data_IF_325633167257
#
_entry.id   IF_325633167257
#
_cell.length_a   1.000
_cell.length_b   1.000
_cell.length_c   1.000
_cell.angle_alpha   90.00
_cell.angle_beta   90.00
_cell.angle_gamma   90.00
#
_symmetry.space_group_name_H-M   'P 1'
#
loop_
_entity.id
_entity.type
_entity.pdbx_description
1 polymer ?
#
# COMPACT_ATOMS: atom_id res chain seq x y z
N UNK A 1 14.64 1.09 -9.02
CA UNK A 1 14.47 1.38 -7.59
C UNK A 1 13.39 2.56 -7.48
N UNK A 2 11.83 1.86 -7.32
CA UNK A 2 11.02 3.18 -7.30
C UNK A 2 10.72 2.64 -5.66
N UNK A 3 10.38 4.10 -4.75
CA UNK A 3 9.63 4.12 -3.85
C UNK A 3 7.79 4.38 -3.61
N UNK A 4 7.22 2.95 -3.46
CA UNK A 4 5.87 2.98 -3.09
C UNK A 4 5.12 3.03 -1.83
N UNK A 5 4.00 3.93 -1.65
CA UNK A 5 3.55 3.21 -0.46
C UNK A 5 2.86 2.17 -0.54
N UNK A 6 2.54 1.88 0.85
CA UNK A 6 1.69 0.33 1.46
C UNK A 6 1.25 0.61 2.42
N UNK A 7 -0.53 0.08 2.75
CA UNK A 7 -0.92 0.11 3.92
C UNK A 7 -0.63 -0.72 4.74
N UNK A 8 -0.59 -0.95 6.17
CA UNK A 8 -0.59 -1.86 6.79
C UNK A 8 -1.49 -1.45 8.40
N UNK A 9 -1.94 -2.39 8.62
CA UNK A 9 -2.76 -2.21 10.25
C UNK A 9 -1.62 -1.84 11.40
N UNK A 10 -1.58 -1.03 12.38
CA UNK A 10 -0.71 -1.23 13.40
C UNK A 10 -0.21 -2.86 14.23
N UNK A 11 -0.98 -4.05 14.28
CA UNK A 11 -0.33 -5.27 14.39
C UNK A 11 0.67 -5.51 13.57
N UNK A 12 0.16 -5.34 12.15
CA UNK A 12 1.10 -5.70 11.25
C UNK A 12 2.11 -5.16 11.07
N UNK A 13 2.80 -4.13 11.32
CA UNK A 13 4.09 -3.13 11.46
C UNK A 13 4.89 -3.81 12.29
N UNK A 14 4.32 -4.09 13.44
CA UNK A 14 5.38 -4.55 14.20
C UNK A 14 5.66 -6.15 14.13
N UNK A 15 4.74 -7.24 13.61
CA UNK A 15 4.98 -8.27 13.08
C UNK A 15 6.16 -8.27 11.69
N UNK A 16 5.61 -6.88 10.65
CA UNK A 16 6.83 -6.89 10.06
C UNK A 16 8.57 -6.70 10.17
N UNK A 17 8.56 -6.05 11.49
CA UNK A 17 9.55 -5.61 12.32
C UNK A 17 10.16 -6.49 13.10
N UNK A 18 9.87 -7.25 13.83
CA UNK A 18 10.12 -8.52 14.25
C UNK A 18 10.40 -10.39 13.26
N UNK A 19 9.72 -9.92 11.91
CA UNK A 19 10.21 -10.86 11.21
C UNK A 19 9.49 -11.74 11.11
N UNK A 20 8.58 -11.89 11.44
CA UNK A 20 6.83 -12.96 12.05
C UNK A 20 6.28 -12.99 10.58
N UNK A 21 6.16 -11.81 9.97
CA UNK A 21 5.50 -11.43 8.71
C UNK A 21 6.41 -11.54 7.53
N UNK A 22 6.56 -12.63 7.16
CA UNK A 22 6.98 -12.51 5.60
C UNK A 22 6.38 -12.37 4.37
N UNK A 23 5.33 -12.66 4.38
CA UNK A 23 4.12 -12.23 3.22
C UNK A 23 2.91 -11.36 3.39
N UNK A 24 2.79 -10.46 2.59
CA UNK A 24 1.49 -10.20 2.57
C UNK A 24 0.63 -10.18 1.08
N UNK A 25 -0.36 -10.64 0.85
CA UNK A 25 -1.15 -10.51 -0.39
C UNK A 25 -2.28 -9.65 -0.44
N UNK A 26 -2.54 -9.08 -1.69
CA UNK A 26 -3.28 -8.21 -1.84
C UNK A 26 -4.18 -8.26 -3.32
N UNK A 27 -5.52 -7.56 -3.47
CA UNK A 27 -6.04 -8.05 -4.34
C UNK A 27 -5.64 -7.32 -5.21
N UNK A 28 -5.46 -8.01 -6.65
CA UNK A 28 -4.76 -6.75 -7.63
C UNK A 28 -6.49 -7.40 -8.95
N UNK A 29 -6.76 -5.57 -9.09
CA UNK A 29 -8.25 -5.68 -10.33
C UNK A 29 -7.36 -5.82 -11.94
N UNK A 30 -7.45 -7.12 -12.24
CA UNK A 30 -7.04 -7.06 -13.96
C UNK A 30 -7.57 -6.10 -14.93
N UNK A 31 -6.43 -5.50 -15.98
CA UNK A 31 -7.13 -4.70 -16.86
C UNK A 31 -7.84 -5.14 -17.99
N UNK A 32 -8.59 -4.64 -18.72
CA UNK A 32 -9.49 -4.75 -20.16
C UNK A 32 -9.83 -6.52 -20.25
N UNK A 33 -10.26 -6.67 -18.74
CA UNK A 33 -11.31 -8.11 -18.82
C UNK A 33 -12.40 -7.72 -20.02
N UNK A 34 -12.34 -7.51 -21.06
CA UNK A 34 -13.73 -7.65 -22.14
C UNK A 34 -14.59 -8.74 -21.74
N UNK A 35 -15.71 -8.34 -21.80
CA UNK A 35 -17.15 -9.08 -21.72
C UNK A 35 -16.98 -10.78 -22.93
N UNK A 36 -16.12 -10.80 -23.85
CA UNK A 36 -15.79 -12.02 -24.45
C UNK A 36 -14.87 -12.52 -23.67
N UNK A 37 -13.59 -12.51 -23.09
CA UNK A 37 -12.36 -12.59 -22.68
C UNK A 37 -13.12 -13.96 -21.89
N UNK A 38 -12.83 -15.45 -22.15
CA UNK A 38 -12.79 -16.75 -22.01
C UNK A 38 -12.47 -16.86 -20.13
N UNK A 39 -12.84 -15.45 -18.88
CA UNK A 39 -13.01 -16.23 -18.03
C UNK A 39 -13.63 -16.64 -17.01
N UNK A 40 -14.64 -16.75 -17.60
CA UNK A 40 -15.74 -17.90 -16.96
C UNK A 40 -15.57 -19.36 -16.89
N UNK A 41 -14.49 -19.79 -17.60
CA UNK A 41 -14.00 -20.78 -17.85
C UNK A 41 -13.04 -21.53 -16.54
N UNK A 42 -13.07 -22.76 -15.64
CA UNK A 42 -12.03 -23.18 -15.20
C UNK A 42 -10.49 -23.48 -15.93
N UNK A 43 -9.59 -23.27 -15.25
CA UNK A 43 -8.07 -22.95 -15.89
C UNK A 43 -7.57 -21.72 -16.22
N UNK A 44 -8.05 -20.62 -15.19
CA UNK A 44 -7.29 -19.39 -15.65
C UNK A 44 -5.63 -19.80 -15.04
N UNK A 45 -4.89 -19.09 -15.27
CA UNK A 45 -3.80 -18.93 -14.99
C UNK A 45 -3.12 -17.67 -14.86
N UNK A 46 -2.09 -16.83 -13.50
CA UNK A 46 -1.73 -15.64 -13.93
C UNK A 46 -0.09 -16.46 -14.63
N UNK A 47 0.52 -15.46 -15.24
CA UNK A 47 1.40 -15.64 -15.87
C UNK A 47 2.14 -14.41 -15.77
N UNK A 48 3.58 -14.20 -15.49
CA UNK A 48 4.65 -13.28 -15.45
C UNK A 48 5.28 -13.27 -16.73
N UNK A 49 5.03 -11.95 -17.73
CA UNK A 49 6.45 -11.91 -18.93
C UNK A 49 7.31 -11.56 -18.42
N UNK A 50 8.38 -11.40 -19.46
CA UNK A 50 9.90 -11.12 -19.29
C UNK A 50 9.81 -9.48 -19.22
N UNK A 51 9.13 -8.94 -19.45
CA UNK A 51 8.58 -7.41 -19.28
C UNK A 51 8.45 -6.94 -17.62
N UNK A 52 8.04 -8.19 -17.14
CA UNK A 52 7.65 -8.04 -15.54
C UNK A 52 6.53 -7.94 -15.28
N UNK A 53 5.36 -7.70 -16.25
CA UNK A 53 4.11 -7.31 -16.30
C UNK A 53 2.69 -8.37 -15.77
N UNK A 54 2.01 -8.76 -15.65
CA UNK A 54 1.45 -9.59 -15.81
C UNK A 54 0.20 -10.00 -16.43
N UNK A 55 -0.28 -11.28 -16.67
CA UNK A 55 -1.79 -11.73 -17.77
C UNK A 55 -2.30 -12.85 -16.75
N UNK A 56 -3.42 -12.61 -16.89
CA UNK A 56 -4.58 -13.42 -16.92
C UNK A 56 -4.49 -14.44 -18.17
N UNK A 57 -4.53 -15.42 -18.54
CA UNK A 57 -4.66 -16.67 -19.34
C UNK A 57 -5.30 -17.94 -19.14
N UNK A 58 -6.48 -18.28 -20.19
CA UNK A 58 -6.94 -19.58 -20.01
C UNK A 58 -6.07 -20.49 -20.69
N UNK A 59 -5.62 -22.29 -19.78
CA UNK A 59 -5.08 -23.02 -20.47
C UNK A 59 -5.55 -23.58 -21.90
N UNK A 60 -6.78 -23.76 -22.33
CA UNK A 60 -7.69 -24.00 -23.45
C UNK A 60 -6.82 -23.09 -24.87
N UNK A 61 -6.72 -21.90 -24.49
CA UNK A 61 -6.23 -21.06 -25.82
C UNK A 61 -7.22 -21.03 -26.62
N UNK A 62 -8.34 -21.72 -26.86
CA UNK A 62 -9.64 -21.62 -27.72
C UNK A 62 -10.53 -20.91 -28.06
N UNK A 63 -10.37 -19.65 -27.55
CA UNK A 63 -11.10 -18.16 -28.14
C UNK A 63 -10.29 -17.56 -28.69
N UNK A 64 -10.64 -16.28 -29.60
CA UNK A 64 -9.87 -15.28 -30.42
C UNK A 64 -9.40 -14.31 -28.63
N UNK A 65 -10.10 -14.52 -28.08
CA UNK A 65 -9.95 -13.38 -26.28
C UNK A 65 -9.66 -14.45 -25.11
N UNK A 66 -8.46 -15.23 -25.41
CA UNK A 66 -7.88 -16.01 -24.31
C UNK A 66 -6.79 -15.31 -23.42
N UNK A 67 -6.36 -14.25 -22.97
CA UNK A 67 -5.51 -13.62 -22.60
C UNK A 67 -6.11 -12.16 -22.08
N UNK A 68 -6.30 -11.13 -20.68
CA UNK A 68 -6.75 -10.18 -20.67
C UNK A 68 -5.09 -9.03 -20.91
N UNK A 69 -5.41 -7.63 -20.97
CA UNK A 69 -4.47 -7.00 -20.95
C UNK A 69 -3.38 -6.87 -20.21
N UNK A 70 -2.30 -6.86 -20.49
CA UNK A 70 -0.77 -6.67 -19.49
C UNK A 70 -1.02 -5.39 -18.56
N UNK A 71 -1.37 -6.39 -17.18
CA UNK A 71 -1.48 -5.67 -15.66
C UNK A 71 0.00 -5.33 -15.15
N UNK A 72 0.25 -4.03 -14.60
CA UNK A 72 1.44 -4.06 -13.57
C UNK A 72 0.52 -4.28 -12.26
N UNK A 73 1.78 -5.11 -10.94
CA UNK A 73 1.99 -5.31 -9.47
C UNK A 73 1.57 -3.45 -9.47
N UNK A 74 0.58 -3.28 -8.67
CA UNK A 74 -0.04 -1.60 -8.30
C UNK A 74 1.12 -1.29 -7.44
N UNK A 75 1.75 -2.36 -6.24
CA UNK A 75 3.01 -2.14 -5.43
C UNK A 75 4.14 -2.38 -5.60
N UNK A 76 4.45 -2.62 -7.54
CA UNK A 76 5.72 -2.78 -7.71
C UNK A 76 6.43 -4.02 -7.90
N UNK A 77 7.62 -3.77 -7.90
CA UNK A 77 8.33 -5.32 -8.73
C UNK A 77 9.17 -5.64 -8.01
N UNK A 78 10.23 -7.03 -7.68
CA UNK A 78 11.09 -7.36 -6.82
C UNK A 78 11.83 -6.36 -6.90
N UNK A 79 12.53 -6.29 -5.78
CA UNK A 79 13.66 -4.90 -6.47
C UNK A 79 13.43 -3.39 -5.93
N UNK A 80 11.66 -3.29 -5.37
CA UNK A 80 11.37 -2.12 -5.72
C UNK A 80 11.05 -1.86 -3.71
N UNK A 81 11.23 -0.92 -3.40
CA UNK A 81 10.92 -0.13 -2.05
C UNK A 81 9.83 0.32 -1.56
N UNK A 82 9.05 -0.48 -0.97
CA UNK A 82 7.69 -0.27 -0.32
C UNK A 82 7.78 0.57 1.37
N UNK A 83 7.40 1.50 0.97
CA UNK A 83 7.11 2.30 2.37
C UNK A 83 6.08 1.99 3.09
N UNK A 84 5.96 1.90 4.17
CA UNK A 84 4.75 1.53 5.02
C UNK A 84 3.59 2.91 5.95
N UNK A 85 2.93 3.02 5.38
CA UNK A 85 1.95 3.40 5.77
C UNK A 85 0.91 3.23 6.82
N UNK A 86 0.56 3.74 8.31
CA UNK A 86 0.03 3.18 9.95
C UNK A 86 -0.49 3.75 10.07
N UNK A 87 -1.79 3.39 11.27
CA UNK A 87 -2.21 3.82 11.87
C UNK A 87 -1.69 5.41 12.89
N UNK A 88 -1.92 6.80 12.73
CA UNK A 88 -1.15 7.75 13.17
C UNK A 88 -1.78 8.45 14.07
N UNK A 89 -0.73 8.77 14.93
CA UNK A 89 -2.23 10.20 15.73
C UNK A 89 -1.19 11.89 15.99
N UNK A 90 -2.06 12.77 15.55
CA UNK A 90 -1.17 13.98 15.71
C UNK A 90 -1.07 14.48 17.00
N UNK A 91 -0.66 15.02 17.82
CA UNK A 91 -0.95 15.79 18.98
C UNK A 91 -2.49 16.90 18.65
N UNK A 92 -3.34 16.83 19.90
CA UNK A 92 -4.79 17.14 20.23
C UNK A 92 -4.85 18.84 19.74
N UNK A 93 -3.91 20.01 20.09
CA UNK A 93 -3.25 20.98 19.28
C UNK A 93 -3.62 21.43 18.17
N UNK A 94 -3.56 20.07 17.15
CA UNK A 94 -3.61 20.50 16.22
C UNK A 94 -4.97 19.79 15.27
N UNK A 95 -5.82 19.67 16.32
CA UNK A 95 -6.98 18.88 15.95
C UNK A 95 -7.53 19.62 14.82
N UNK A 96 -7.95 20.98 14.85
CA UNK A 96 -8.83 21.59 13.62
C UNK A 96 -7.69 22.10 12.68
N UNK A 97 -6.50 21.28 12.37
CA UNK A 97 -5.79 21.27 11.12
C UNK A 97 -5.58 20.41 10.40
N UNK A 98 -5.61 20.60 9.14
CA UNK A 98 -5.31 19.14 7.89
C UNK A 98 -4.30 18.64 8.18
N UNK A 99 -4.01 17.48 8.22
CA UNK A 99 -2.55 16.79 7.97
C UNK A 99 -1.48 17.32 7.24
N UNK A 100 -2.14 17.63 6.28
CA UNK A 100 -0.95 18.29 5.08
C UNK A 100 -0.37 19.76 5.66
N UNK A 101 -1.61 20.33 6.34
CA UNK A 101 -0.99 21.73 6.61
C UNK A 101 -0.02 21.96 8.11
N UNK A 102 0.21 20.77 8.72
CA UNK A 102 0.42 20.57 10.31
C UNK A 102 2.07 20.50 10.01
N UNK A 103 2.97 21.44 9.56
CA UNK A 103 3.97 21.65 9.40
C UNK A 103 4.75 22.33 10.67
N UNK A 104 5.65 21.41 11.46
CA UNK A 104 6.10 21.41 12.68
C UNK A 104 7.33 22.54 12.60
N UNK A 105 8.25 22.57 11.28
CA UNK A 105 9.24 23.22 10.97
C UNK A 105 9.51 23.41 9.66
N UNK A 106 9.62 24.51 9.24
CA UNK A 106 9.95 24.02 7.51
C UNK A 106 11.54 24.52 7.64
N UNK A 107 12.12 23.50 7.12
CA UNK A 107 13.79 23.19 6.24
C UNK A 107 13.84 23.26 4.73
N UNK A 108 15.24 23.41 4.79
CA UNK A 108 15.37 23.88 2.93
C UNK A 108 14.66 22.89 2.41
N UNK A 109 15.04 21.53 2.77
CA UNK A 109 15.21 20.43 2.03
C UNK A 109 13.71 19.87 2.04
N UNK A 110 12.88 20.36 3.07
CA UNK A 110 11.04 20.68 2.76
C UNK A 110 10.53 20.65 4.35
N UNK A 111 9.20 20.25 4.16
CA UNK A 111 8.70 20.71 5.63
C UNK A 111 9.00 19.27 6.75
N UNK A 112 9.35 19.68 7.71
CA UNK A 112 9.20 18.28 8.57
C UNK A 112 8.44 18.64 9.52
N UNK A 113 7.85 16.97 10.15
CA UNK A 113 7.05 17.33 11.20
C UNK A 113 7.91 16.73 12.41
N UNK A 114 8.01 17.75 13.06
CA UNK A 114 8.96 17.18 14.59
C UNK A 114 8.29 16.54 15.62
N UNK A 115 7.78 15.24 16.08
CA UNK A 115 7.95 14.37 17.11
C UNK A 115 6.58 14.97 17.71
N UNK A 116 5.46 14.95 16.69
CA UNK A 116 4.28 15.21 16.89
C UNK A 116 3.31 14.21 16.23
N UNK A 117 3.66 13.03 15.92
CA UNK A 117 3.37 11.92 15.03
C UNK A 117 3.67 11.02 16.24
N UNK A 118 2.54 10.63 16.73
CA UNK A 118 2.52 8.83 17.07
C UNK A 118 1.96 8.27 16.26
N UNK A 119 2.66 6.63 16.16
CA UNK A 119 2.51 5.94 15.32
C UNK A 119 2.10 4.33 16.20
N UNK A 120 0.83 3.86 16.12
CA UNK A 120 0.13 2.80 16.94
C UNK A 120 0.88 1.74 17.21
N UNK A 121 1.88 1.21 15.86
CA UNK A 121 2.96 0.19 16.13
C UNK A 121 3.76 0.26 17.35
N UNK A 122 3.76 1.23 17.40
CA UNK A 122 5.22 1.32 18.96
C UNK A 122 4.79 1.42 20.47
N UNK A 123 3.16 0.98 20.29
CA UNK A 123 2.04 0.99 21.49
C UNK A 123 1.37 1.94 21.99
N UNK A 124 0.80 2.19 22.91
CA UNK A 124 0.18 3.24 23.25
C UNK A 124 0.87 4.44 23.91
N UNK A 125 0.80 5.32 23.51
CA UNK A 125 1.03 6.24 24.34
C UNK A 125 1.22 6.37 25.94
N UNK A 126 2.64 6.35 26.78
CA UNK A 126 2.74 6.72 27.87
C UNK A 126 2.38 8.25 28.69
N UNK A 127 2.38 9.21 27.41
CA UNK A 127 2.18 10.31 27.83
C UNK A 127 1.73 11.52 26.68
N UNK A 128 1.57 12.74 26.45
CA UNK A 128 1.48 13.47 25.43
C UNK A 128 -0.64 13.22 25.10
N UNK A 129 -0.71 14.48 24.84
CA UNK A 129 -2.34 14.75 24.54
C UNK A 129 -2.49 14.24 22.52
N UNK A 130 -3.09 13.23 22.84
CA UNK A 130 -3.07 12.55 21.48
C UNK A 130 -4.60 13.02 21.01
N UNK A 131 -4.63 13.13 19.58
CA UNK A 131 -6.03 12.87 18.89
C UNK A 131 -6.53 11.07 18.53
N UNK A 132 -7.88 11.07 18.48
CA UNK A 132 -7.91 9.93 18.24
C UNK A 132 -7.21 9.15 17.23
N UNK A 133 -6.69 7.96 17.46
CA UNK A 133 -6.36 6.95 15.79
C UNK A 133 -6.85 7.46 14.40
N UNK A 134 -5.55 7.88 13.90
CA UNK A 134 -6.52 8.25 12.24
C UNK A 134 -6.32 6.88 11.80
N UNK A 135 -6.84 6.82 10.41
CA UNK A 135 -6.29 5.56 9.35
C UNK A 135 -5.15 6.32 8.42
N UNK A 136 -3.98 5.35 8.49
CA UNK A 136 -3.24 5.01 7.64
C UNK A 136 -2.99 6.11 6.04
N UNK A 137 -4.22 6.11 5.65
CA UNK A 137 -4.64 7.43 4.29
C UNK A 137 -4.53 8.23 4.35
N UNK A 138 -4.51 9.01 5.53
CA UNK A 138 -4.65 10.31 5.93
C UNK A 138 -3.21 10.45 6.75
N UNK A 139 -2.43 9.78 6.50
CA UNK A 139 -0.60 10.04 7.03
C UNK A 139 0.04 10.89 6.14
N UNK A 140 0.17 12.26 6.60
CA UNK A 140 1.03 13.14 5.95
C UNK A 140 2.02 12.73 5.24
N UNK A 141 1.95 13.71 4.12
CA UNK A 141 3.14 13.22 3.31
C UNK A 141 4.55 14.15 2.89
#
# INVERSE_FOLDING_TARGET
>A
MAEKPILFSAPMVPALLAGTKTQTRRPVTWRNVAEGLNLQFTGLRAERLPDGLWVLESDTRTSSSWRCARTPCPYGQPGDRLWVRESWSGTHAYQDERPSERVSVMTPDGPLMRNEIWYWADGEPVYGDWERPRPSIHMPR
#
